data_IF_128078174389
#
_entry.id   IF_128078174389
#
_cell.length_a   1.000
_cell.length_b   1.000
_cell.length_c   1.000
_cell.angle_alpha   90.00
_cell.angle_beta   90.00
_cell.angle_gamma   90.00
#
_symmetry.space_group_name_H-M   'P 1'
#
loop_
_entity.id
_entity.type
_entity.pdbx_description
1 polymer ?
#
# COMPACT_ATOMS: atom_id res chain seq x y z
N UNK A 1 -17.52 1.54 16.86
CA UNK A 1 -16.97 2.53 17.96
C UNK A 1 -16.04 3.15 16.42
N UNK A 2 -16.92 4.71 16.64
CA UNK A 2 -15.93 5.25 15.62
C UNK A 2 -14.74 5.94 16.49
N UNK A 3 -13.63 5.29 15.89
CA UNK A 3 -12.34 5.38 16.06
C UNK A 3 -12.10 6.57 16.36
N UNK A 4 -11.16 7.39 17.40
CA UNK A 4 -11.02 9.09 17.02
C UNK A 4 -9.84 9.26 16.24
N UNK A 5 -9.84 9.54 15.18
CA UNK A 5 -8.67 10.16 14.06
C UNK A 5 -7.92 11.35 14.45
N UNK A 6 -7.36 11.05 15.67
CA UNK A 6 -5.97 11.89 16.30
C UNK A 6 -4.36 11.54 15.61
N UNK A 7 -3.91 12.64 16.55
CA UNK A 7 -1.91 12.31 16.16
C UNK A 7 -1.81 10.52 16.01
N UNK A 8 -2.20 9.97 17.02
CA UNK A 8 -2.04 8.44 17.84
C UNK A 8 -2.19 7.67 16.29
N UNK A 9 -3.38 7.70 16.14
CA UNK A 9 -4.08 6.94 15.30
C UNK A 9 -3.44 7.02 14.13
N UNK A 10 -3.40 8.01 13.35
CA UNK A 10 -2.00 8.32 12.01
C UNK A 10 -0.95 7.88 12.12
N UNK A 11 -0.77 8.13 13.37
CA UNK A 11 0.74 7.45 13.53
C UNK A 11 1.12 6.03 13.62
N UNK A 12 0.35 5.04 14.14
CA UNK A 12 -0.07 3.71 14.02
C UNK A 12 -0.43 3.36 12.55
N UNK A 13 -1.09 3.80 11.63
CA UNK A 13 -1.16 3.77 10.33
C UNK A 13 -0.31 4.14 9.51
N UNK A 14 0.49 4.85 9.77
CA UNK A 14 1.59 5.24 9.34
C UNK A 14 3.04 4.26 9.55
N UNK A 15 3.41 3.38 10.74
CA UNK A 15 3.69 2.56 11.41
C UNK A 15 3.80 1.20 10.53
N UNK A 16 2.37 1.11 10.28
CA UNK A 16 1.62 -0.15 9.27
C UNK A 16 2.63 -0.24 8.08
N UNK A 17 2.23 1.49 7.62
CA UNK A 17 2.86 1.62 5.92
C UNK A 17 4.40 1.69 5.86
N UNK A 18 5.15 1.31 7.29
CA UNK A 18 7.29 1.53 7.18
C UNK A 18 6.90 2.61 7.17
N UNK A 19 6.39 4.09 7.70
CA UNK A 19 6.80 5.19 8.20
C UNK A 19 6.59 5.83 9.03
N UNK A 20 7.62 6.86 9.16
CA UNK A 20 7.61 7.69 10.63
C UNK A 20 6.71 8.83 10.12
N UNK A 21 6.26 9.37 11.31
CA UNK A 21 5.39 11.23 10.97
C UNK A 21 5.73 11.79 12.34
N UNK A 22 6.48 12.36 12.32
CA UNK A 22 6.88 13.66 12.57
C UNK A 22 5.36 14.29 14.05
N UNK A 23 4.79 15.10 14.73
CA UNK A 23 4.09 16.03 15.41
C UNK A 23 3.54 16.96 14.30
N UNK A 24 3.85 17.53 13.59
CA UNK A 24 3.65 18.67 12.35
C UNK A 24 3.20 17.67 11.57
N UNK A 25 3.67 16.79 10.84
CA UNK A 25 3.41 16.18 10.02
C UNK A 25 1.49 15.61 9.90
N UNK A 26 1.43 14.61 11.39
CA UNK A 26 0.40 14.32 12.15
C UNK A 26 -0.77 15.34 12.63
N UNK A 27 -0.28 16.28 12.80
CA UNK A 27 -1.16 17.42 12.58
C UNK A 27 -1.89 18.02 11.47
N UNK A 28 -1.13 18.10 10.10
CA UNK A 28 -1.44 18.28 9.37
C UNK A 28 -2.51 17.07 8.37
N UNK A 29 -1.98 16.00 8.41
CA UNK A 29 -2.64 14.74 8.37
C UNK A 29 -4.27 14.41 8.78
N UNK A 30 -3.88 15.31 10.03
CA UNK A 30 -5.35 15.00 10.74
C UNK A 30 -6.40 15.69 10.21
N UNK A 31 -6.32 17.44 9.49
CA UNK A 31 -6.77 18.39 9.39
C UNK A 31 -7.17 17.96 7.74
N UNK A 32 -6.09 17.40 7.46
CA UNK A 32 -6.48 17.41 5.53
C UNK A 32 -7.57 15.95 5.29
N UNK A 33 -7.20 14.89 6.32
CA UNK A 33 -7.97 13.86 6.75
C UNK A 33 -9.69 14.05 6.51
N UNK A 34 -9.89 14.93 7.90
CA UNK A 34 -10.82 15.81 7.96
C UNK A 34 -11.72 16.18 6.70
N UNK A 35 -11.19 17.16 6.05
CA UNK A 35 -11.68 17.53 4.73
C UNK A 35 -11.93 16.64 4.06
N UNK A 36 -11.09 15.34 3.65
CA UNK A 36 -11.38 14.38 2.97
C UNK A 36 -12.72 13.48 2.79
N UNK A 37 -13.21 13.66 4.17
CA UNK A 37 -13.92 12.39 4.93
C UNK A 37 -15.10 13.48 4.43
N UNK A 38 -15.14 14.84 4.84
CA UNK A 38 -16.33 15.71 4.34
C UNK A 38 -16.44 15.35 2.74
N UNK A 39 -15.75 15.43 1.68
CA UNK A 39 -15.75 15.12 0.27
C UNK A 39 -16.49 13.27 0.23
N UNK A 40 -16.02 12.65 0.94
CA UNK A 40 -16.65 11.14 1.01
C UNK A 40 -17.75 10.67 1.33
N UNK A 41 -18.39 11.49 1.93
CA UNK A 41 -19.51 11.86 2.74
C UNK A 41 -20.58 11.72 1.75
N UNK A 42 -20.22 12.55 0.53
CA UNK A 42 -21.30 13.21 -0.71
C UNK A 42 -21.52 11.55 -1.39
N UNK A 43 -20.50 10.80 -1.43
CA UNK A 43 -20.47 9.34 -2.38
C UNK A 43 -21.79 8.57 -0.82
N UNK A 44 -21.93 8.39 0.18
CA UNK A 44 -22.92 8.00 0.86
C UNK A 44 -24.20 8.30 0.00
N UNK A 45 -24.84 9.30 -0.50
CA UNK A 45 -25.85 10.03 -1.38
C UNK A 45 -25.88 9.01 -2.11
N UNK A 46 -25.29 8.37 -2.68
CA UNK A 46 -25.39 7.64 -3.71
C UNK A 46 -26.06 6.33 -3.52
N UNK A 47 -26.94 5.89 -4.17
CA UNK A 47 -27.62 4.71 -3.90
C UNK A 47 -26.95 3.65 -4.63
N UNK A 48 -26.23 2.08 -3.87
CA UNK A 48 -26.13 1.32 -4.51
C UNK A 48 -26.16 0.24 -4.10
N UNK A 49 -27.43 -0.25 -3.80
CA UNK A 49 -28.32 -1.09 -2.96
C UNK A 49 -28.24 -2.36 -4.12
N UNK A 50 -28.61 -2.30 -5.21
CA UNK A 50 -28.80 -2.80 -6.43
C UNK A 50 -27.84 -2.82 -7.09
N UNK A 51 -26.68 -2.41 -7.24
CA UNK A 51 -25.64 -2.30 -8.33
C UNK A 51 -24.27 -3.25 -7.90
N UNK A 52 -24.08 -4.06 -8.42
CA UNK A 52 -22.17 -4.87 -8.37
C UNK A 52 -21.22 -3.99 -8.09
N UNK A 53 -20.18 -4.23 -7.84
CA UNK A 53 -19.09 -3.48 -7.44
C UNK A 53 -17.92 -3.93 -8.98
N UNK A 54 -17.48 -2.60 -8.95
CA UNK A 54 -16.96 -2.79 -10.17
C UNK A 54 -15.41 -3.45 -9.81
N UNK A 55 -15.04 -4.99 -10.37
CA UNK A 55 -14.01 -5.07 -9.94
C UNK A 55 -12.63 -4.84 -10.96
N UNK A 56 -13.10 -5.20 -12.11
CA UNK A 56 -12.33 -4.93 -13.92
C UNK A 56 -13.09 -3.36 -14.36
N UNK A 57 -12.87 -2.85 -15.20
CA UNK A 57 -13.33 -1.80 -16.06
C UNK A 57 -14.06 -2.59 -17.52
N UNK A 58 -13.77 -4.00 -17.70
CA UNK A 58 -13.50 -5.02 -18.68
C UNK A 58 -14.77 -6.12 -18.20
N UNK A 59 -15.46 -6.56 -18.65
CA UNK A 59 -15.95 -7.82 -18.17
C UNK A 59 -14.75 -8.82 -19.46
N UNK A 60 -13.67 -8.87 -18.97
CA UNK A 60 -13.07 -9.95 -19.21
C UNK A 60 -12.44 -11.27 -18.08
N UNK A 61 -13.08 -12.52 -18.83
CA UNK A 61 -12.60 -13.41 -17.59
C UNK A 61 -11.38 -13.98 -17.76
N UNK A 62 -10.36 -14.03 -16.72
CA UNK A 62 -9.01 -14.52 -16.30
C UNK A 62 -9.13 -15.93 -16.96
N UNK A 63 -9.04 -16.55 -18.17
CA UNK A 63 -9.38 -17.74 -17.92
C UNK A 63 -8.10 -18.23 -18.59
N UNK A 64 -6.82 -17.58 -18.47
CA UNK A 64 -5.43 -18.20 -18.69
C UNK A 64 -4.72 -18.30 -17.18
N UNK A 65 -4.02 -19.64 -17.19
CA UNK A 65 -3.17 -20.29 -16.24
C UNK A 65 -1.72 -20.15 -17.19
N UNK A 66 -0.73 -19.92 -16.49
CA UNK A 66 0.82 -19.88 -16.37
C UNK A 66 0.87 -21.01 -16.59
N UNK A 67 1.13 -21.44 -18.16
CA UNK A 67 2.71 -22.55 -18.49
C UNK A 67 3.25 -22.95 -17.53
N UNK A 68 3.48 -24.24 -16.57
CA UNK A 68 4.34 -24.43 -16.52
C UNK A 68 5.90 -24.99 -16.65
N UNK A 69 6.91 -23.82 -17.15
CA UNK A 69 7.78 -23.64 -18.12
C UNK A 69 8.29 -22.30 -17.08
N UNK A 70 9.79 -23.05 -17.38
CA UNK A 70 10.66 -22.24 -16.64
C UNK A 70 10.81 -20.85 -17.42
N UNK A 71 10.81 -19.69 -17.57
CA UNK A 71 10.50 -18.59 -18.15
C UNK A 71 11.17 -17.44 -17.34
N UNK A 72 11.45 -16.47 -18.14
CA UNK A 72 12.28 -14.93 -17.31
C UNK A 72 13.33 -14.96 -16.28
N UNK A 73 13.91 -15.93 -16.76
CA UNK A 73 15.09 -16.16 -15.97
C UNK A 73 16.27 -14.65 -16.14
N UNK A 74 16.77 -13.65 -14.86
CA UNK A 74 17.40 -12.87 -14.84
C UNK A 74 19.09 -13.19 -14.44
N UNK A 75 19.91 -12.56 -14.96
CA UNK A 75 21.69 -13.21 -14.43
C UNK A 75 21.44 -12.52 -12.98
N UNK A 76 22.43 -12.63 -11.87
CA UNK A 76 23.05 -12.68 -10.40
C UNK A 76 23.25 -10.77 -10.92
N UNK A 77 23.91 -10.79 -11.46
CA UNK A 77 24.28 -9.22 -11.83
C UNK A 77 23.35 -8.21 -11.98
N UNK A 78 22.29 -8.40 -13.43
CA UNK A 78 20.73 -7.69 -13.23
C UNK A 78 19.96 -7.54 -12.32
N UNK A 79 19.92 -8.55 -11.36
CA UNK A 79 19.36 -8.47 -10.29
C UNK A 79 20.05 -7.74 -9.65
N UNK A 80 21.34 -7.73 -9.01
CA UNK A 80 22.33 -6.87 -8.06
C UNK A 80 22.11 -5.43 -8.70
N UNK A 81 21.98 -4.83 -9.80
CA UNK A 81 21.78 -3.43 -10.31
C UNK A 81 21.59 -2.81 -9.79
N UNK A 82 20.83 -2.66 -9.03
CA UNK A 82 19.99 -1.53 -8.39
C UNK A 82 20.42 -1.60 -6.69
N UNK A 83 21.16 -2.44 -6.19
CA UNK A 83 21.21 -3.60 -4.76
C UNK A 83 22.67 -2.32 -4.07
N UNK A 84 21.96 -1.14 -3.12
CA UNK A 84 22.87 -0.05 -2.73
C UNK A 84 24.20 -1.12 -1.81
N UNK A 85 23.77 -2.12 -1.26
CA UNK A 85 24.74 -3.00 -0.23
C UNK A 85 24.87 -4.52 -0.56
N UNK A 86 25.36 -4.84 -1.87
CA UNK A 86 25.44 -6.51 -1.35
C UNK A 86 26.99 -6.90 -0.93
N UNK A 87 26.71 -8.09 -0.74
CA UNK A 87 28.24 -8.89 -0.40
C UNK A 87 27.72 -10.18 -1.06
N UNK A 88 29.07 -10.36 -1.86
CA UNK A 88 28.66 -12.04 -2.34
C UNK A 88 27.68 -12.41 -3.10
N UNK A 89 27.06 -11.71 -3.62
CA UNK A 89 25.57 -11.75 -4.59
C UNK A 89 24.77 -12.09 -3.66
N UNK A 90 24.81 -11.01 -2.67
CA UNK A 90 23.81 -11.39 -1.58
C UNK A 90 23.13 -9.83 -0.89
N UNK A 91 22.13 -9.76 -0.46
CA UNK A 91 21.39 -7.90 -0.57
C UNK A 91 21.75 -8.56 1.37
N UNK A 92 22.70 -7.13 1.53
CA UNK A 92 22.73 -6.94 2.62
C UNK A 92 22.12 -5.63 3.54
N UNK A 93 21.48 -6.56 4.69
CA UNK A 93 20.14 -5.88 5.50
C UNK A 93 20.70 -5.75 6.82
N UNK A 94 20.26 -4.96 7.64
CA UNK A 94 20.27 -4.80 9.00
C UNK A 94 19.74 -5.90 9.62
N UNK A 95 20.42 -6.57 10.55
CA UNK A 95 20.48 -8.09 11.29
C UNK A 95 19.14 -7.86 12.22
N UNK A 96 17.96 -8.09 11.72
CA UNK A 96 16.18 -7.83 12.42
C UNK A 96 16.52 -9.12 13.53
N UNK A 97 16.89 -8.06 14.74
CA UNK A 97 17.35 -8.84 16.20
C UNK A 97 16.10 -7.78 17.20
N UNK A 98 15.15 -8.70 17.76
CA UNK A 98 14.64 -7.69 19.07
C UNK A 98 15.39 -7.48 20.13
#
# INVERSE_FOLDING_TARGET
MEEKKDREYFRKLAHQLMFDLSDEEADGIVKEFGELETQMSLLDQVNTDDTEEMIYPFEQATTFLRDDVVTNVISQADAMKNVKKNLEGHFVLPKVVK
#
